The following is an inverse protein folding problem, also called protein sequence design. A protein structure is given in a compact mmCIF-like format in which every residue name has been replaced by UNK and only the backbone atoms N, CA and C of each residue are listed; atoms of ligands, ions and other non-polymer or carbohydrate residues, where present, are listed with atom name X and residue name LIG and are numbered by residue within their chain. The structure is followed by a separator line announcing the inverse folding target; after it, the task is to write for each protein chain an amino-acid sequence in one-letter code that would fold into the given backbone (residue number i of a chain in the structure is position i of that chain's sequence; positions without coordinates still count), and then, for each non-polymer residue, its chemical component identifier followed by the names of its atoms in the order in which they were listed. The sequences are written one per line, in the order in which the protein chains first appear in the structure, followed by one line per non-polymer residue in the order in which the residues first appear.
data_IF_231984828855
#
_entry.id   IF_231984828855
#
_cell.length_a   1.000
_cell.length_b   1.000
_cell.length_c   1.000
_cell.angle_alpha   90.00
_cell.angle_beta   90.00
_cell.angle_gamma   90.00
#
_symmetry.space_group_name_H-M   'P 1'
#
loop_
_entity.id
_entity.type
_entity.pdbx_description
1 polymer ?
#
# COMPACT_ATOMS: atom_id res chain seq x y z
N UNK A 1 5.12 -10.48 12.28
CA UNK A 1 4.86 -9.20 12.11
C UNK A 1 3.11 -10.41 11.37
N UNK A 2 1.82 -9.49 11.51
CA UNK A 2 1.04 -10.34 10.67
C UNK A 2 0.46 -9.15 9.79
N UNK A 3 0.01 -9.56 9.07
CA UNK A 3 -0.95 -8.72 7.49
C UNK A 3 -2.53 -8.53 7.70
N UNK A 4 -3.36 -7.82 8.67
CA UNK A 4 -4.08 -7.67 8.53
C UNK A 4 -4.84 -6.66 7.35
N UNK A 5 -5.73 -6.78 6.55
CA UNK A 5 -6.08 -6.31 5.72
C UNK A 5 -7.17 -5.02 5.27
N UNK A 6 -6.43 -4.03 5.35
CA UNK A 6 -7.74 -2.42 5.66
C UNK A 6 -8.43 -2.45 4.49
N UNK A 7 -7.93 -2.57 3.26
CA UNK A 7 -8.75 -2.58 1.68
C UNK A 7 -7.83 -3.46 1.01
N UNK A 8 -8.43 -3.84 -0.05
CA UNK A 8 -8.14 -4.38 -1.17
C UNK A 8 -9.05 -4.67 -2.36
N UNK A 9 -8.71 -4.69 -3.41
CA UNK A 9 -9.05 -5.21 -4.86
C UNK A 9 -9.62 -6.55 -4.78
N UNK A 10 -10.84 -6.53 -5.20
CA UNK A 10 -11.03 -8.17 -5.63
C UNK A 10 -10.39 -8.54 -7.51
N UNK A 11 -9.66 -9.00 -7.56
CA UNK A 11 -9.48 -9.36 -9.14
C UNK A 11 -8.79 -10.81 -8.93
N UNK A 12 -10.21 -11.86 -9.75
CA UNK A 12 -10.32 -12.97 -9.94
C UNK A 12 -9.44 -14.13 -9.22
N UNK A 13 -7.78 -14.72 -10.22
CA UNK A 13 -6.88 -15.06 -9.40
C UNK A 13 -5.53 -14.80 -9.21
N UNK A 14 -5.26 -13.71 -9.16
CA UNK A 14 -4.47 -12.88 -9.18
C UNK A 14 -3.94 -12.49 -7.88
N UNK A 15 -3.09 -12.03 -6.92
CA UNK A 15 -2.64 -11.26 -5.97
C UNK A 15 -2.91 -9.40 -6.13
N UNK A 16 -3.80 -9.07 -5.49
CA UNK A 16 -4.47 -7.69 -5.61
C UNK A 16 -3.87 -6.45 -5.38
N UNK A 17 -3.74 -5.50 -5.22
CA UNK A 17 -3.61 -3.84 -5.00
C UNK A 17 -4.00 -3.98 -2.98
N UNK A 18 -3.52 -4.43 -2.36
CA UNK A 18 -4.14 -4.19 -0.56
C UNK A 18 -3.49 -3.59 -0.17
N UNK A 19 -3.90 -2.28 0.59
CA UNK A 19 -3.38 -2.30 2.39
C UNK A 19 -3.72 -2.62 3.27
N UNK A 20 -2.44 -2.93 4.08
CA UNK A 20 -2.81 -3.71 5.31
C UNK A 20 -2.30 -2.79 6.61
N UNK A 21 -2.58 -3.09 7.61
CA UNK A 21 -2.18 -2.25 9.08
C UNK A 21 -1.36 -3.83 9.30
N UNK A 22 -0.37 -3.51 10.48
CA UNK A 22 0.23 -4.43 11.34
C UNK A 22 -0.37 -4.23 12.51
N UNK A 23 0.53 -4.73 13.41
CA UNK A 23 0.56 -5.21 15.22
C UNK A 23 0.64 -3.68 15.67
N UNK A 24 0.88 -3.27 14.92
CA UNK A 24 1.57 -1.54 15.25
C UNK A 24 1.09 -0.46 14.29
N UNK A 25 1.60 0.49 14.12
CA UNK A 25 1.25 1.99 13.59
C UNK A 25 1.32 1.89 11.93
N UNK A 26 2.57 0.86 11.12
CA UNK A 26 3.04 0.68 10.37
C UNK A 26 1.67 0.45 9.40
N UNK A 27 1.76 0.49 7.82
CA UNK A 27 1.03 0.27 7.34
C UNK A 27 1.68 -0.52 5.56
N UNK A 28 1.42 -1.61 5.55
CA UNK A 28 2.19 -2.48 4.55
C UNK A 28 1.35 -2.02 2.93
N UNK A 29 1.66 -1.52 1.95
CA UNK A 29 1.27 -2.06 0.66
C UNK A 29 1.51 -2.35 -0.48
N UNK A 30 0.79 -3.12 -0.99
CA UNK A 30 1.11 -3.99 -1.74
C UNK A 30 0.45 -3.08 -3.20
N UNK A 31 0.98 -3.44 -4.39
CA UNK A 31 1.16 -2.91 -5.38
C UNK A 31 1.95 -3.35 -6.45
N UNK A 32 1.74 -2.88 -8.30
CA UNK A 32 3.11 -3.36 -8.73
C UNK A 32 3.70 -2.66 -8.75
N UNK A 33 4.87 -2.99 -9.25
CA UNK A 33 6.22 -2.26 -9.33
C UNK A 33 6.06 -1.06 -10.00
N UNK A 34 6.47 0.38 -9.74
CA UNK A 34 6.07 1.25 -11.03
C UNK A 34 7.84 1.09 -11.69
N UNK A 35 7.64 1.70 -12.98
CA UNK A 35 9.02 1.93 -14.07
C UNK A 35 9.04 2.94 -13.29
N UNK A 36 10.83 3.15 -13.74
CA UNK A 36 11.04 4.25 -13.22
C UNK A 36 10.84 5.29 -14.54
N UNK A 37 10.71 6.26 -13.44
CA UNK A 37 9.95 7.33 -13.94
C UNK A 37 11.15 8.40 -14.51
N UNK A 38 11.32 9.21 -15.53
CA UNK A 38 12.88 10.21 -15.77
C UNK A 38 12.21 11.48 -15.33
N UNK A 39 13.17 11.05 -14.51
CA UNK A 39 12.89 13.27 -13.64
C UNK A 39 12.39 12.79 -12.22
N UNK A 40 12.12 11.30 -11.45
CA UNK A 40 11.82 11.47 -10.34
C UNK A 40 13.36 10.89 -9.79
N UNK A 41 13.57 11.31 -8.54
CA UNK A 41 14.98 10.86 -7.45
C UNK A 41 15.26 9.37 -7.78
N UNK A 42 16.27 9.04 -7.61
CA UNK A 42 16.77 7.45 -7.46
C UNK A 42 15.54 7.03 -6.33
N UNK A 43 14.72 5.40 -6.45
CA UNK A 43 14.47 5.01 -5.38
C UNK A 43 15.90 4.71 -4.60
N UNK A 44 15.81 5.01 -2.83
CA UNK A 44 16.98 4.31 -1.94
C UNK A 44 16.88 2.86 -1.95
N UNK A 45 17.88 2.57 -1.59
CA UNK A 45 18.08 0.88 -1.90
C UNK A 45 17.39 0.60 -0.46
N UNK A 46 17.04 -0.33 -0.98
CA UNK A 46 15.99 -1.39 0.16
C UNK A 46 14.56 -0.40 0.05
N UNK A 47 13.95 -0.04 -0.39
CA UNK A 47 12.86 1.15 -1.10
C UNK A 47 12.62 0.70 -2.52
N UNK A 48 11.17 0.55 -2.70
CA UNK A 48 9.97 0.51 -4.37
C UNK A 48 9.13 1.19 -3.92
N UNK A 49 9.35 1.95 -5.38
CA UNK A 49 7.65 2.78 -5.61
C UNK A 49 6.63 1.64 -6.08
N UNK A 50 5.30 1.50 -5.39
CA UNK A 50 4.53 0.72 -6.14
C UNK A 50 3.29 1.45 -6.80
N UNK A 51 2.36 1.45 -7.88
CA UNK A 51 1.28 1.75 -8.04
C UNK A 51 0.57 1.38 -7.77
N UNK A 52 -0.57 1.73 -7.14
CA UNK A 52 -2.37 1.29 -6.40
C UNK A 52 -3.01 2.28 -7.36
N UNK A 53 -4.38 2.08 -6.79
CA UNK A 53 -5.63 2.63 -7.14
C UNK A 53 -5.73 3.45 -6.26
N UNK A 54 -6.04 4.77 -6.58
CA UNK A 54 -6.34 5.89 -6.18
C UNK A 54 -7.01 5.73 -4.90
N UNK A 55 -8.43 5.24 -5.35
CA UNK A 55 -9.46 4.32 -4.38
C UNK A 55 -8.80 3.68 -3.33
N UNK A 56 -8.33 3.09 -3.74
CA UNK A 56 -8.03 1.76 -2.79
C UNK A 56 -6.77 2.51 -1.40
N UNK A 57 -6.36 3.77 -1.83
CA UNK A 57 -5.70 4.31 -0.68
C UNK A 57 -6.91 5.01 0.08
N UNK A 58 -7.96 5.72 -0.57
CA UNK A 58 -9.38 6.33 0.24
C UNK A 58 -10.05 5.18 1.19
N UNK A 59 -10.28 4.21 0.45
CA UNK A 59 -10.75 3.10 0.98
C UNK A 59 -10.18 2.68 2.28
N UNK A 60 -8.60 2.75 2.22
CA UNK A 60 -8.06 1.71 3.39
C UNK A 60 -7.99 3.28 4.73
N UNK A 61 -7.86 4.50 4.54
CA UNK A 61 -8.32 5.68 4.75
C UNK A 61 -9.07 5.55 6.32
N UNK A 62 -10.12 5.18 5.65
CA UNK A 62 -11.52 5.26 6.44
C UNK A 62 -11.33 4.25 7.33
N UNK A 63 -10.48 3.42 7.60
CA UNK A 63 -10.92 2.15 8.42
C UNK A 63 -9.28 2.73 9.30
N UNK A 64 -8.41 3.79 9.20
CA UNK A 64 -7.18 4.08 10.04
C UNK A 64 -8.04 4.27 10.94
N UNK A 65 -7.21 3.87 12.23
CA UNK A 65 -7.50 4.90 13.78
C UNK A 65 -7.12 5.58 13.80
N UNK A 66 -8.04 6.73 14.55
CA UNK A 66 -6.92 8.27 14.62
C UNK A 66 -5.67 7.70 15.37
N UNK A 67 -4.83 8.64 15.18
CA UNK A 67 -3.63 8.80 15.37
C UNK A 67 -3.92 9.23 16.69
N UNK A 68 -3.56 9.14 18.17
CA UNK A 68 -3.58 9.64 18.89
C UNK A 68 -2.53 10.70 19.08
N UNK A 69 -1.82 11.93 18.47
CA UNK A 69 -1.38 12.74 18.31
C UNK A 69 -0.72 13.30 19.83
#
# INVERSE_FOLDING_TARGET
MELIPLAGITCGSFACPTVYTTDGDDLIVQGYVSPVQRGADEVPEGETRVRIPRQLLIDAAKWLPAVDR
#
